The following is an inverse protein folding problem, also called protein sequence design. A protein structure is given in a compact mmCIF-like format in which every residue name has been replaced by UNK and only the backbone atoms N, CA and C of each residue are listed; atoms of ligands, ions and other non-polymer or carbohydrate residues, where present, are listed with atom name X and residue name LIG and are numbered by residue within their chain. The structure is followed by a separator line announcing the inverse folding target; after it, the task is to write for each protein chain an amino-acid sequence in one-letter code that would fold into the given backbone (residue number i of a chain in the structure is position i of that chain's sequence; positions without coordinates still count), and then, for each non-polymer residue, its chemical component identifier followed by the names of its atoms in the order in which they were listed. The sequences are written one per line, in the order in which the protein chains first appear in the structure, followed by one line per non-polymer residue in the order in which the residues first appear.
data_IF_378249053547
#
_entry.id   IF_378249053547
#
_cell.length_a   1.000
_cell.length_b   1.000
_cell.length_c   1.000
_cell.angle_alpha   90.00
_cell.angle_beta   90.00
_cell.angle_gamma   90.00
#
_symmetry.space_group_name_H-M   'P 1'
#
loop_
_entity.id
_entity.type
_entity.pdbx_description
1 polymer ?
#
# COMPACT_ATOMS: atom_id res chain seq x y z
N UNK A 1 -13.56 2.57 -28.84
CA UNK A 1 -12.47 1.87 -27.64
C UNK A 1 -12.47 2.55 -26.88
N UNK A 2 -12.88 3.57 -26.36
CA UNK A 2 -12.73 3.99 -24.64
C UNK A 2 -13.36 3.47 -23.84
N UNK A 3 -14.74 3.44 -24.23
CA UNK A 3 -15.63 2.31 -23.20
C UNK A 3 -15.15 0.88 -22.78
N UNK A 4 -14.74 0.33 -24.27
CA UNK A 4 -13.72 -1.13 -23.59
C UNK A 4 -12.23 -0.65 -22.83
N UNK A 5 -12.01 0.24 -22.57
CA UNK A 5 -10.41 0.35 -22.10
C UNK A 5 -11.26 0.75 -20.66
N UNK A 6 -12.54 1.54 -20.43
CA UNK A 6 -12.87 2.02 -18.84
C UNK A 6 -13.71 0.72 -18.73
N UNK A 7 -14.54 -0.37 -19.05
CA UNK A 7 -14.77 -1.72 -18.55
C UNK A 7 -13.83 -2.16 -18.26
N UNK A 8 -12.77 -2.68 -18.68
CA UNK A 8 -11.95 -3.38 -18.28
C UNK A 8 -10.75 -2.81 -17.01
N UNK A 9 -10.56 -1.16 -16.99
CA UNK A 9 -10.48 -0.80 -15.57
C UNK A 9 -10.98 -1.09 -14.32
N UNK A 10 -13.09 -1.05 -14.92
CA UNK A 10 -13.55 -1.04 -13.43
C UNK A 10 -13.15 -2.94 -13.53
N UNK A 11 -12.94 -4.00 -14.22
CA UNK A 11 -12.57 -5.15 -13.53
C UNK A 11 -11.69 -5.00 -12.77
N UNK A 12 -10.37 -4.53 -13.58
CA UNK A 12 -9.32 -4.74 -12.71
C UNK A 12 -9.26 -3.80 -11.58
N UNK A 13 -9.65 -2.79 -11.20
CA UNK A 13 -9.68 -2.22 -9.82
C UNK A 13 -11.20 -2.78 -8.58
N UNK A 14 -12.02 -3.39 -8.93
CA UNK A 14 -12.65 -4.26 -8.26
C UNK A 14 -11.89 -5.57 -7.91
N UNK A 15 -11.35 -6.30 -8.86
CA UNK A 15 -10.35 -7.38 -8.17
C UNK A 15 -9.36 -7.32 -7.82
N UNK A 16 -8.85 -6.39 -7.90
CA UNK A 16 -7.38 -5.92 -7.25
C UNK A 16 -7.50 -5.39 -5.63
N UNK A 17 -8.79 -4.34 -5.63
CA UNK A 17 -9.96 -4.25 -3.99
C UNK A 17 -10.17 -5.64 -3.34
N UNK A 18 -10.59 -6.07 -4.32
CA UNK A 18 -11.24 -7.53 -3.53
C UNK A 18 -10.19 -7.98 -2.73
N UNK A 19 -9.41 -8.71 -3.92
CA UNK A 19 -7.79 -9.41 -3.36
C UNK A 19 -7.11 -9.01 -2.14
N UNK A 20 -6.99 -7.46 -1.80
CA UNK A 20 -6.65 -6.90 -0.73
C UNK A 20 -7.14 -7.11 0.27
N UNK A 21 -8.77 -6.98 0.11
CA UNK A 21 -9.87 -7.08 0.98
C UNK A 21 -9.64 -7.97 1.69
N UNK A 22 -10.36 -9.60 0.72
CA UNK A 22 -9.85 -10.59 1.54
C UNK A 22 -8.46 -11.24 2.36
N UNK A 23 -7.36 -10.37 1.52
CA UNK A 23 -6.69 -10.93 2.77
C UNK A 23 -6.68 -10.64 3.74
N UNK A 24 -6.40 -8.80 3.61
CA UNK A 24 -7.12 -8.37 5.06
C UNK A 24 -7.68 -9.47 6.36
N UNK A 25 -8.87 -9.54 5.38
CA UNK A 25 -10.04 -10.39 6.62
C UNK A 25 -9.39 -11.56 6.64
N UNK A 26 -8.85 -12.01 5.38
CA UNK A 26 -8.49 -13.69 5.91
C UNK A 26 -7.44 -13.83 6.94
N UNK A 27 -6.42 -12.45 7.07
CA UNK A 27 -5.56 -12.54 8.31
C UNK A 27 -6.24 -12.02 9.70
N UNK A 28 -7.16 -11.22 9.49
CA UNK A 28 -8.00 -11.11 11.00
C UNK A 28 -8.81 -12.39 11.35
N UNK A 29 -9.10 -12.99 10.72
CA UNK A 29 -9.83 -14.14 10.95
C UNK A 29 -9.27 -15.20 11.29
N UNK A 30 -7.64 -15.54 11.30
CA UNK A 30 -6.66 -16.41 11.84
C UNK A 30 -6.80 -16.38 13.14
N UNK A 31 -6.69 -17.76 14.13
CA UNK A 31 -6.88 -17.96 15.43
C UNK A 31 -5.23 -17.01 15.74
N UNK A 32 -5.17 -16.32 16.65
CA UNK A 32 -3.77 -15.53 17.48
C UNK A 32 -3.37 -16.36 18.52
N UNK A 33 -4.30 -17.26 19.01
CA UNK A 33 -4.30 -18.23 20.05
C UNK A 33 -2.82 -19.25 20.03
N UNK A 34 -1.64 -19.31 20.22
CA UNK A 34 -0.96 -20.45 20.83
C UNK A 34 0.16 -20.29 19.20
N UNK A 35 0.42 -18.93 18.51
CA UNK A 35 1.34 -18.49 16.96
C UNK A 35 2.43 -18.76 18.25
N UNK A 36 3.38 -19.77 17.53
CA UNK A 36 4.80 -19.64 18.23
C UNK A 36 5.64 -18.53 17.24
N UNK A 37 4.68 -17.75 16.34
CA UNK A 37 5.83 -16.88 15.60
C UNK A 37 5.70 -15.86 16.04
N UNK A 38 6.75 -14.99 16.29
CA UNK A 38 6.90 -13.07 16.72
C UNK A 38 5.96 -12.42 15.49
N UNK A 39 6.15 -13.14 14.75
CA UNK A 39 4.82 -12.26 13.10
C UNK A 39 3.73 -12.01 13.73
N UNK A 40 2.90 -13.01 14.19
CA UNK A 40 1.48 -13.55 14.42
C UNK A 40 1.42 -11.87 15.22
N UNK A 41 1.94 -11.03 15.86
CA UNK A 41 1.58 -10.21 16.41
C UNK A 41 1.49 -8.57 15.92
N UNK A 42 2.41 -8.80 14.34
CA UNK A 42 1.98 -7.69 13.64
C UNK A 42 1.46 -8.12 12.32
N UNK A 43 1.04 -9.14 12.12
CA UNK A 43 -0.15 -9.01 11.52
C UNK A 43 -1.62 -8.32 11.01
N UNK A 44 -2.20 -7.96 12.07
CA UNK A 44 -3.13 -7.14 12.75
C UNK A 44 -2.80 -5.64 11.53
N UNK A 45 -1.31 -5.25 11.32
CA UNK A 45 -1.30 -4.15 10.46
C UNK A 45 -1.22 -4.06 8.76
N UNK A 46 -0.70 -6.03 8.66
CA UNK A 46 -0.58 -5.93 7.61
C UNK A 46 -2.02 -6.17 6.90
N UNK A 47 -2.97 -6.89 7.54
CA UNK A 47 -4.34 -7.18 7.88
C UNK A 47 -4.89 -5.57 7.32
N UNK A 48 -4.47 -4.61 8.64
CA UNK A 48 -4.96 -3.12 8.28
C UNK A 48 -4.64 -2.68 6.50
N UNK A 49 -3.36 -2.71 6.25
CA UNK A 49 -2.97 -2.64 4.68
C UNK A 49 -3.85 -3.48 3.93
N UNK A 50 -4.08 -4.41 4.12
CA UNK A 50 -5.36 -4.89 2.99
C UNK A 50 -6.28 -4.54 3.09
N UNK A 51 -7.24 -4.28 3.88
CA UNK A 51 -8.18 -3.84 4.09
C UNK A 51 -8.56 -2.03 3.90
N UNK A 52 -7.41 -1.45 4.05
CA UNK A 52 -7.63 0.03 3.64
C UNK A 52 -7.30 0.01 2.38
N UNK A 53 -6.26 -0.78 1.98
CA UNK A 53 -5.63 -0.75 0.43
C UNK A 53 -6.84 -1.16 -0.81
N UNK A 54 -8.31 -2.18 -0.40
CA UNK A 54 -8.84 -2.68 -0.89
C UNK A 54 -9.47 -1.40 -0.70
N UNK A 55 -9.94 -0.79 -0.19
CA UNK A 55 -11.62 0.15 0.44
C UNK A 55 -10.91 1.19 -0.70
N UNK A 56 -9.41 1.64 -0.33
CA UNK A 56 -8.77 2.99 -1.64
C UNK A 56 -9.21 2.82 -3.04
N UNK A 57 -8.51 1.43 -3.52
CA UNK A 57 -8.78 1.15 -4.60
C UNK A 57 -10.24 0.81 -5.60
N UNK A 58 -11.26 0.45 -4.64
CA UNK A 58 -13.17 0.44 -4.92
C UNK A 58 -13.42 2.08 -4.94
N UNK A 59 -12.93 2.91 -4.18
CA UNK A 59 -12.60 4.59 -4.50
C UNK A 59 -12.59 4.88 -5.93
N UNK A 60 -11.96 4.44 -6.34
CA UNK A 60 -10.54 4.58 -7.52
C UNK A 60 -11.83 3.86 -8.58
N UNK A 61 -12.26 3.11 -8.64
CA UNK A 61 -13.48 2.37 -9.35
C UNK A 61 -14.52 2.95 -9.22
N UNK A 62 -14.94 3.20 -8.35
CA UNK A 62 -16.11 4.48 -8.49
C UNK A 62 -15.60 5.50 -8.94
N UNK A 63 -15.15 6.32 -8.97
CA UNK A 63 -14.26 7.64 -9.64
C UNK A 63 -14.18 7.16 -11.37
N UNK A 64 -13.40 5.96 -11.48
CA UNK A 64 -13.97 5.60 -13.10
C UNK A 64 -15.21 5.19 -13.53
N UNK A 65 -16.59 5.30 -13.04
CA UNK A 65 -18.20 5.23 -13.46
C UNK A 65 -18.55 6.62 -13.51
N UNK A 66 -17.44 7.92 -13.55
CA UNK A 66 -17.33 9.06 -14.17
C UNK A 66 -18.79 10.09 -13.56
N UNK A 67 -18.65 11.07 -14.26
CA UNK A 67 -19.69 12.01 -13.67
C UNK A 67 -21.72 11.95 -13.72
N UNK A 68 -21.51 10.65 -14.60
CA UNK A 68 -23.18 10.22 -15.05
C UNK A 68 -24.07 9.97 -13.49
N UNK A 69 -22.93 9.29 -12.69
CA UNK A 69 -23.05 8.81 -11.72
C UNK A 69 -22.84 9.55 -10.23
N UNK A 70 -22.01 10.62 -10.25
CA UNK A 70 -21.64 11.27 -9.00
C UNK A 70 -22.13 13.05 -9.46
N UNK A 71 -22.40 13.50 -8.54
CA UNK A 71 -22.22 14.91 -8.79
C UNK A 71 -20.74 15.44 -8.57
N UNK A 72 -20.46 16.62 -8.61
CA UNK A 72 -19.40 17.60 -8.41
C UNK A 72 -18.85 17.20 -7.19
N UNK A 73 -19.54 17.30 -6.28
CA UNK A 73 -19.19 17.16 -4.74
C UNK A 73 -18.92 16.26 -4.18
N UNK A 74 -19.52 14.73 -4.64
CA UNK A 74 -19.42 13.27 -4.74
C UNK A 74 -18.42 13.25 -5.14
N UNK A 75 -17.96 13.39 -6.28
CA UNK A 75 -16.20 13.32 -6.95
C UNK A 75 -15.37 13.75 -5.97
N UNK A 76 -15.48 15.06 -5.58
CA UNK A 76 -14.43 15.45 -4.92
C UNK A 76 -14.61 15.01 -3.53
N UNK A 77 -15.30 13.96 -2.76
CA UNK A 77 -15.34 13.50 -1.89
C UNK A 77 -14.87 11.59 -2.11
N UNK A 78 -15.08 11.54 -3.01
CA UNK A 78 -14.40 10.24 -3.14
C UNK A 78 -13.20 10.31 -3.31
N UNK A 79 -12.52 11.58 -3.98
CA UNK A 79 -11.01 11.68 -4.61
C UNK A 79 -10.57 11.71 -2.92
N UNK A 80 -10.84 12.54 -2.14
CA UNK A 80 -10.28 12.59 -1.01
C UNK A 80 -10.21 11.58 -0.05
N UNK A 81 -11.38 10.59 -0.33
CA UNK A 81 -11.66 9.25 0.51
C UNK A 81 -10.23 8.11 0.00
N UNK A 82 -10.93 8.39 -1.31
CA UNK A 82 -9.74 7.02 -1.54
C UNK A 82 -7.81 7.69 -1.53
N UNK A 83 -7.41 8.61 -1.17
CA UNK A 83 -6.45 9.50 -0.67
C UNK A 83 -6.21 9.36 0.53
N UNK A 84 -7.01 9.25 1.39
CA UNK A 84 -7.12 8.83 2.42
C UNK A 84 -6.78 7.24 3.10
N UNK A 85 -7.56 6.16 2.47
CA UNK A 85 -7.83 4.79 2.65
C UNK A 85 -6.38 4.41 2.02
N UNK A 86 -5.94 4.82 1.10
CA UNK A 86 -4.70 4.81 0.49
C UNK A 86 -2.93 5.14 1.61
N UNK A 87 -3.74 6.52 2.05
CA UNK A 87 -2.34 6.26 3.02
C UNK A 87 -2.51 5.88 4.50
N UNK A 88 -3.51 5.86 4.91
CA UNK A 88 -3.74 4.63 6.02
C UNK A 88 -3.31 3.54 5.70
N UNK A 89 -3.70 2.81 4.71
CA UNK A 89 -3.21 1.57 4.33
C UNK A 89 -1.51 1.78 4.50
N UNK A 90 -0.78 3.07 3.68
CA UNK A 90 1.01 3.00 3.71
C UNK A 90 1.22 3.23 5.25
N UNK A 91 0.59 3.70 6.17
CA UNK A 91 0.74 3.94 6.98
C UNK A 91 0.73 2.63 7.94
N UNK A 92 0.04 1.37 8.31
CA UNK A 92 -0.19 0.03 8.58
C UNK A 92 0.74 -0.77 7.38
N UNK A 93 1.38 -0.05 6.17
CA UNK A 93 2.51 -0.97 5.72
C UNK A 93 3.38 -0.86 6.26
N UNK A 94 4.28 0.43 6.68
CA UNK A 94 5.42 1.14 6.90
C UNK A 94 5.28 0.31 8.41
N UNK A 95 4.15 0.78 9.43
CA UNK A 95 4.70 -0.23 10.95
C UNK A 95 4.77 -1.32 10.90
N UNK A 96 3.74 -2.15 9.58
CA UNK A 96 4.30 -3.68 9.60
C UNK A 96 5.69 -3.87 9.60
N UNK A 97 6.32 -3.50 8.60
CA UNK A 97 7.29 -3.95 8.19
C UNK A 97 8.63 -3.34 9.41
N UNK A 98 7.95 -2.26 9.72
CA UNK A 98 9.07 -1.71 11.12
C UNK A 98 8.84 -2.96 12.34
N UNK A 99 7.93 -3.36 12.29
CA UNK A 99 7.87 -4.53 13.30
C UNK A 99 8.60 -5.56 13.21
N UNK A 100 8.51 -6.38 11.88
CA UNK A 100 8.43 -7.64 11.24
C UNK A 100 10.25 -7.56 11.33
N UNK A 101 10.83 -6.39 11.11
CA UNK A 101 12.27 -6.13 11.37
C UNK A 101 12.96 -5.95 13.23
N UNK A 102 12.09 -5.24 13.79
CA UNK A 102 12.51 -5.14 15.10
C UNK A 102 12.26 -5.82 15.92
N UNK A 103 11.54 -7.26 15.56
CA UNK A 103 10.38 -7.84 16.81
C UNK A 103 11.65 -8.74 18.03
N UNK A 104 13.41 -8.68 17.24
CA UNK A 104 13.94 -8.99 18.18
C UNK A 104 14.85 -8.21 19.10
N UNK A 105 14.47 -7.15 19.27
CA UNK A 105 15.61 -5.83 19.83
C UNK A 105 14.69 -4.90 20.29
N UNK A 106 14.47 -5.04 22.10
CA UNK A 106 13.92 -4.24 22.71
C UNK A 106 14.58 -2.66 22.93
N UNK A 107 15.30 -2.42 22.30
CA UNK A 107 16.05 -1.03 21.77
C UNK A 107 15.19 -0.20 20.88
N UNK A 108 14.37 -0.92 20.26
CA UNK A 108 13.70 0.20 19.40
C UNK A 108 12.12 0.48 19.28
N UNK A 109 11.73 0.02 20.60
CA UNK A 109 10.19 0.56 20.59
C UNK A 109 10.12 1.50 20.02
N UNK A 110 11.05 2.79 20.69
CA UNK A 110 11.34 4.19 20.40
C UNK A 110 11.19 4.76 18.52
N UNK A 111 11.96 3.71 17.68
CA UNK A 111 11.79 4.07 16.22
C UNK A 111 10.49 3.57 16.13
N UNK A 112 9.76 2.73 16.75
CA UNK A 112 8.27 2.37 16.00
C UNK A 112 7.89 3.25 16.32
N UNK A 113 7.85 3.79 17.63
CA UNK A 113 6.63 4.99 18.20
C UNK A 113 7.31 6.23 17.07
N UNK A 114 8.11 6.53 17.12
CA UNK A 114 8.34 8.13 16.08
C UNK A 114 8.10 7.76 14.84
N UNK A 115 8.08 6.72 14.51
CA UNK A 115 7.84 6.27 13.01
C UNK A 115 6.34 6.36 12.68
N UNK A 116 5.68 6.08 13.84
CA UNK A 116 4.12 6.11 13.59
C UNK A 116 3.59 7.87 13.76
N UNK A 117 4.40 7.91 14.56
CA UNK A 117 4.13 9.94 14.91
C UNK A 117 4.52 10.44 13.62
N UNK A 118 5.85 10.39 13.34
CA UNK A 118 5.88 10.96 12.34
C UNK A 118 4.94 11.37 10.88
N UNK A 119 4.76 9.90 11.14
CA UNK A 119 3.33 9.02 9.46
C UNK A 119 2.17 10.18 10.26
N UNK A 120 1.98 10.20 10.90
CA UNK A 120 0.62 11.12 11.82
C UNK A 120 0.83 12.44 11.38
N UNK A 121 1.96 13.01 11.56
CA UNK A 121 2.42 14.46 11.55
C UNK A 121 2.28 14.80 10.35
N UNK A 122 2.85 13.97 9.21
CA UNK A 122 2.96 14.29 7.80
C UNK A 122 1.29 13.87 7.43
N UNK A 123 0.44 13.56 7.89
CA UNK A 123 -1.38 13.46 7.73
C UNK A 123 -1.81 14.43 7.94
N UNK A 124 -0.93 14.85 8.99
CA UNK A 124 -2.01 16.31 10.10
C UNK A 124 -1.77 17.31 8.79
N UNK A 125 0.22 17.47 8.96
CA UNK A 125 0.33 18.52 7.35
C UNK A 125 0.09 18.48 5.96
N UNK A 126 -0.36 17.41 5.65
CA UNK A 126 -0.98 17.51 4.37
C UNK A 126 -2.52 17.68 4.02
N UNK A 127 -3.24 17.24 5.74
CA UNK A 127 -4.42 17.20 5.77
C UNK A 127 -4.48 19.34 5.53
N UNK A 128 -3.43 19.88 6.80
CA UNK A 128 -3.59 21.06 6.92
C UNK A 128 -3.40 22.03 5.66
N UNK A 129 -2.44 21.68 4.74
CA UNK A 129 -2.41 22.40 3.06
C UNK A 129 -3.64 21.95 2.44
N UNK A 130 -4.50 20.56 2.48
CA UNK A 130 -5.20 20.48 1.94
C UNK A 130 -6.49 21.37 2.37
N UNK A 131 -7.30 21.70 3.16
CA UNK A 131 -8.08 23.18 4.29
C UNK A 131 -7.28 24.02 3.80
N UNK A 132 -6.23 24.61 3.61
CA UNK A 132 -6.02 26.10 2.91
C UNK A 132 -5.82 26.35 1.65
N UNK A 133 -5.90 24.89 0.88
CA UNK A 133 -5.85 24.83 -0.95
C UNK A 133 -6.90 24.49 -1.30
N UNK A 134 -8.18 24.01 -0.64
CA UNK A 134 -9.98 23.92 -0.66
C UNK A 134 -9.28 22.15 -1.18
N UNK A 135 -8.77 21.53 -1.12
CA UNK A 135 -8.44 20.36 -1.58
C UNK A 135 -8.32 20.31 -3.14
N UNK A 136 -7.78 21.28 -3.57
CA UNK A 136 -7.20 21.34 -5.18
C UNK A 136 -6.36 20.10 -5.41
N UNK A 137 -6.83 19.89 -7.43
CA UNK A 137 -6.01 19.04 -7.71
C UNK A 137 -4.64 18.75 -7.71
N UNK A 138 -3.87 20.19 -7.46
CA UNK A 138 -2.79 19.85 -7.02
C UNK A 138 -2.01 19.35 -5.59
N UNK A 139 -2.54 19.44 -4.80
CA UNK A 139 -2.67 19.36 -3.32
C UNK A 139 -3.01 17.45 -3.39
N UNK A 140 -4.09 17.24 -4.10
CA UNK A 140 -3.87 15.85 -4.58
C UNK A 140 -2.95 14.74 -5.20
N UNK A 141 -2.47 15.53 -5.84
CA UNK A 141 -1.42 15.29 -6.91
C UNK A 141 0.02 14.75 -6.07
N UNK A 142 0.18 16.46 -5.18
CA UNK A 142 1.50 16.24 -4.44
C UNK A 142 1.39 15.50 -3.19
N UNK A 143 0.19 15.41 -2.46
CA UNK A 143 -0.06 14.18 -1.29
C UNK A 143 -0.39 12.86 -1.66
N UNK A 144 -0.84 12.38 -3.24
CA UNK A 144 -0.08 11.12 -3.22
C UNK A 144 1.04 10.65 -3.80
N UNK A 145 1.75 11.27 -4.46
CA UNK A 145 3.94 11.39 -4.76
C UNK A 145 4.52 10.77 -3.15
N UNK A 146 3.86 12.06 -2.25
CA UNK A 146 4.75 12.09 -0.85
C UNK A 146 4.57 10.46 -0.34
N UNK A 147 2.83 10.23 -0.03
CA UNK A 147 2.48 9.04 0.69
C UNK A 147 3.03 7.93 -0.03
N UNK A 148 3.04 8.14 -1.25
CA UNK A 148 3.90 6.84 -1.93
C UNK A 148 5.28 6.81 -1.87
N UNK A 149 5.69 7.82 -1.99
CA UNK A 149 7.27 7.76 -1.26
C UNK A 149 7.84 7.85 -0.21
N UNK A 150 7.29 8.34 1.27
CA UNK A 150 7.30 8.44 2.39
C UNK A 150 6.82 7.42 2.68
N UNK A 151 5.92 6.96 2.96
CA UNK A 151 5.22 5.81 3.45
C UNK A 151 5.05 4.07 2.65
N UNK A 152 4.79 4.32 1.39
CA UNK A 152 4.65 2.98 0.81
C UNK A 152 5.72 2.57 0.17
N UNK A 153 6.39 3.33 -0.30
CA UNK A 153 8.09 2.63 -0.26
C UNK A 153 8.43 2.36 0.24
N UNK A 154 8.82 2.96 1.19
CA UNK A 154 9.53 2.33 2.75
C UNK A 154 8.59 1.51 3.34
N UNK A 155 7.74 1.34 3.26
CA UNK A 155 6.83 0.32 4.09
C UNK A 155 6.76 -0.98 3.23
N UNK A 156 6.73 -0.98 2.06
CA UNK A 156 6.98 -2.46 0.95
C UNK A 156 8.48 -2.83 1.30
N UNK A 157 9.40 -2.40 0.94
CA UNK A 157 10.89 -2.76 1.28
C UNK A 157 11.41 -3.28 2.19
N UNK A 158 11.10 -2.63 3.56
CA UNK A 158 11.09 -2.95 5.12
C UNK A 158 10.58 -4.02 5.21
N UNK A 159 8.91 -4.44 4.34
CA UNK A 159 8.43 -5.35 4.83
C UNK A 159 9.14 -6.67 3.98
N UNK A 160 9.19 -6.53 3.11
CA UNK A 160 10.16 -7.26 2.10
C UNK A 160 11.34 -8.33 2.98
N UNK A 161 12.20 -7.23 3.35
CA UNK A 161 13.74 -7.39 4.07
C UNK A 161 13.11 -8.07 5.21
N UNK A 162 11.66 -7.65 6.02
CA UNK A 162 11.89 -8.74 6.92
C UNK A 162 11.20 -9.96 6.86
N UNK A 163 10.18 -10.07 5.61
CA UNK A 163 9.34 -11.64 5.29
C UNK A 163 11.21 -12.22 4.89
N UNK A 164 11.91 -11.04 3.95
CA UNK A 164 13.31 -12.23 4.00
C UNK A 164 14.52 -12.39 4.96
N UNK A 165 14.21 -11.79 5.99
CA UNK A 165 15.19 -12.02 7.50
C UNK A 165 14.56 -13.13 7.87
N UNK A 166 13.00 -13.30 8.11
CA UNK A 166 11.87 -14.25 9.00
C UNK A 166 12.38 -15.48 8.09
N UNK A 167 12.71 -15.75 6.96
CA UNK A 167 12.78 -17.53 6.22
C UNK A 167 14.51 -17.67 7.22
N UNK A 168 14.77 -17.58 7.53
CA UNK A 168 16.15 -18.10 8.34
C UNK A 168 16.08 -18.64 9.73
N UNK A 169 14.97 -17.57 10.34
CA UNK A 169 14.60 -18.05 12.01
C UNK A 169 13.59 -19.49 11.90
N UNK A 170 13.66 -19.97 10.91
CA UNK A 170 12.33 -21.36 10.53
C UNK A 170 13.23 -22.39 10.65
N UNK A 171 14.69 -22.47 9.75
CA UNK A 171 15.49 -23.76 9.57
C UNK A 171 15.68 -23.96 10.47
N UNK A 172 16.32 -23.01 11.59
CA UNK A 172 17.22 -23.69 13.09
C UNK A 172 16.16 -24.10 13.57
N UNK A 173 14.63 -24.40 13.58
CA UNK A 173 13.86 -25.16 14.64
C UNK A 173 13.12 -26.04 13.80
N UNK A 174 13.85 -26.82 13.22
CA UNK A 174 13.09 -28.16 12.71
C UNK A 174 12.01 -28.37 11.91
N UNK A 175 11.77 -27.43 11.29
CA UNK A 175 10.40 -26.90 11.04
C UNK A 175 10.16 -27.36 9.24
N UNK A 176 11.41 -27.70 9.12
CA UNK A 176 11.82 -27.86 7.66
C UNK A 176 10.73 -28.94 6.76
N UNK A 177 10.28 -29.32 7.08
CA UNK A 177 8.61 -30.15 6.79
C UNK A 177 7.96 -29.53 5.74
N UNK A 178 7.60 -28.17 6.34
CA UNK A 178 6.74 -27.73 5.86
C UNK A 178 7.10 -26.18 4.67
N UNK A 179 7.00 -25.75 3.37
CA UNK A 179 7.68 -25.20 2.65
C UNK A 179 7.80 -23.80 3.13
N UNK A 180 7.48 -23.38 4.56
CA UNK A 180 7.45 -21.89 4.86
C UNK A 180 8.25 -20.67 4.63
N UNK A 181 9.86 -21.24 4.43
CA UNK A 181 11.15 -20.76 3.70
C UNK A 181 10.42 -20.05 2.09
N UNK A 182 10.07 -21.06 1.72
CA UNK A 182 9.81 -20.65 0.05
C UNK A 182 8.16 -19.51 0.25
N UNK A 183 7.05 -20.16 0.76
CA UNK A 183 6.19 -18.63 1.20
C UNK A 183 6.91 -17.59 1.33
N UNK A 184 7.83 -17.18 2.45
CA UNK A 184 8.15 -15.93 2.98
C UNK A 184 9.30 -15.30 1.97
N UNK A 185 9.57 -16.07 1.33
CA UNK A 185 10.60 -15.76 0.07
C UNK A 185 9.44 -15.40 -0.99
N UNK A 186 8.73 -15.90 -1.09
CA UNK A 186 7.48 -15.76 -2.55
C UNK A 186 6.95 -14.23 -1.72
N UNK A 187 6.49 -13.98 -0.52
CA UNK A 187 6.15 -12.34 -0.09
C UNK A 187 6.97 -11.31 0.16
N UNK A 188 8.57 -11.56 0.26
CA UNK A 188 9.62 -10.81 0.16
C UNK A 188 9.48 -10.10 -1.35
N UNK A 189 9.37 -11.20 -2.33
CA UNK A 189 9.52 -10.89 -4.27
C UNK A 189 8.41 -9.86 -4.18
N UNK A 190 6.89 -10.67 -3.65
CA UNK A 190 5.92 -9.45 -4.06
C UNK A 190 5.94 -8.32 -3.19
N UNK A 191 6.15 -7.93 -1.76
CA UNK A 191 6.47 -6.47 -1.55
C UNK A 191 7.88 -5.69 -2.28
N UNK A 192 8.76 -6.46 -2.49
CA UNK A 192 10.10 -5.72 -3.44
C UNK A 192 9.22 -5.13 -4.62
N UNK A 193 8.29 -6.14 -5.34
CA UNK A 193 7.69 -5.64 -6.28
C UNK A 193 6.88 -4.71 -6.44
N UNK A 194 6.15 -4.97 -5.47
CA UNK A 194 4.80 -4.15 -4.84
C UNK A 194 5.40 -2.59 -4.66
N UNK A 195 6.65 -2.75 -4.16
CA UNK A 195 7.62 -1.45 -3.69
C UNK A 195 7.60 -0.95 -5.15
N UNK A 196 8.11 -1.28 -6.12
CA UNK A 196 8.47 -0.76 -7.31
C UNK A 196 7.39 -0.32 -7.70
N UNK A 197 6.17 -0.92 -8.26
CA UNK A 197 5.05 -0.54 -9.05
C UNK A 197 4.37 0.25 -8.31
N UNK A 198 4.07 -0.42 -7.17
CA UNK A 198 3.22 1.17 -5.96
C UNK A 198 3.76 2.17 -5.36
N UNK A 199 4.89 1.86 -4.84
CA UNK A 199 5.65 2.90 -4.47
C UNK A 199 6.84 3.90 -5.04
N UNK A 200 7.48 3.74 -6.26
CA UNK A 200 8.03 4.02 -7.26
C UNK A 200 7.42 5.00 -8.48
N UNK A 201 6.66 3.95 -8.82
CA UNK A 201 5.86 4.63 -10.11
C UNK A 201 4.41 5.40 -9.60
N UNK A 202 4.72 6.68 -9.64
CA UNK A 202 3.46 7.58 -9.69
C UNK A 202 2.95 8.54 -10.70
N UNK A 203 1.78 9.36 -10.14
CA UNK A 203 1.34 10.24 -11.23
C UNK A 203 2.76 11.25 -11.32
N UNK A 204 2.72 11.85 -12.36
CA UNK A 204 3.69 12.45 -12.91
C UNK A 204 3.58 13.65 -12.05
N UNK A 205 4.88 13.99 -11.47
CA UNK A 205 5.09 15.74 -10.80
C UNK A 205 6.05 16.08 -11.11
N UNK A 206 6.35 17.80 -10.41
CA UNK A 206 7.27 18.56 -10.68
C UNK A 206 8.88 18.14 -10.18
N UNK A 207 8.54 17.15 -9.68
CA UNK A 207 10.51 16.79 -9.03
C UNK A 207 10.97 15.37 -9.21
N UNK A 208 11.86 15.04 -9.27
CA UNK A 208 12.38 14.06 -9.32
C UNK A 208 12.35 12.98 -7.95
N UNK A 209 11.66 11.95 -8.39
CA UNK A 209 11.78 11.01 -9.65
C UNK A 209 10.68 11.13 -10.24
N UNK A 210 9.28 11.66 -9.62
CA UNK A 210 8.38 12.06 -10.11
C UNK A 210 7.71 12.52 -11.34
N UNK A 211 8.79 13.17 -12.06
CA UNK A 211 9.09 13.62 -13.50
C UNK A 211 9.83 12.74 -14.27
N UNK A 212 10.04 11.62 -13.93
CA UNK A 212 10.55 10.47 -15.04
C UNK A 212 9.95 9.22 -14.85
N UNK A 213 10.03 8.54 -13.35
CA UNK A 213 9.43 7.46 -13.25
C UNK A 213 7.62 7.44 -12.85
N UNK A 214 6.63 8.10 -13.77
CA UNK A 214 5.88 8.25 -13.36
C UNK A 214 4.60 7.04 -14.46
N UNK A 215 3.27 7.42 -14.48
CA UNK A 215 2.19 6.46 -15.15
C UNK A 215 2.13 6.77 -16.45
N UNK A 216 2.79 7.73 -17.14
CA UNK A 216 2.60 7.84 -18.32
C UNK A 216 3.88 7.62 -19.21
N UNK A 217 5.27 7.78 -18.35
CA UNK A 217 6.61 7.51 -19.30
C UNK A 217 6.38 5.55 -19.07
N UNK A 218 6.02 4.87 -17.63
CA UNK A 218 5.98 3.83 -17.38
C UNK A 218 4.75 3.21 -18.27
N UNK A 219 3.99 3.65 -19.15
CA UNK A 219 2.94 3.12 -20.39
C UNK A 219 3.46 3.33 -21.53
N UNK A 220 4.49 4.44 -21.35
CA UNK A 220 5.04 4.63 -22.96
C UNK A 220 6.33 3.50 -23.19
N UNK A 221 6.81 2.96 -22.70
CA UNK A 221 7.65 2.38 -22.40
C UNK A 221 7.68 0.54 -22.38
N UNK A 222 6.43 0.47 -20.95
CA UNK A 222 5.89 -0.87 -20.92
C UNK A 222 4.57 -1.41 -21.99
N UNK A 223 4.26 0.06 -22.51
CA UNK A 223 2.60 -0.52 -23.65
C UNK A 223 1.66 -0.72 -22.74
N UNK A 224 1.84 -1.26 -21.22
CA UNK A 224 0.54 -1.10 -20.65
C UNK A 224 0.55 -0.15 -19.21
N UNK A 225 -0.82 0.09 -18.50
CA UNK A 225 -1.06 0.76 -17.22
C UNK A 225 -0.35 -0.11 -16.39
N UNK A 226 0.39 0.55 -15.47
CA UNK A 226 1.04 -0.01 -14.06
C UNK A 226 -0.15 -0.24 -13.25
N UNK A 227 -1.07 0.10 -13.08
CA UNK A 227 -2.16 -0.65 -12.13
C UNK A 227 -2.37 -1.99 -13.12
N UNK A 228 -2.29 -2.83 -14.23
CA UNK A 228 -2.25 -3.92 -14.16
C UNK A 228 -1.29 -5.01 -13.51
N UNK A 229 0.07 -4.18 -13.09
CA UNK A 229 1.28 -4.90 -12.39
C UNK A 229 1.12 -4.83 -11.28
N UNK A 230 0.09 -3.59 -10.45
CA UNK A 230 0.01 -3.74 -9.27
C UNK A 230 -1.29 -4.78 -8.81
N UNK A 231 -1.64 -4.74 -9.96
CA UNK A 231 -3.34 -5.93 -9.54
C UNK A 231 -2.34 -7.89 -9.72
N UNK A 232 -1.69 -7.99 -10.14
CA UNK A 232 -0.79 -9.38 -10.89
C UNK A 232 -0.13 -9.75 -9.63
#
# INVERSE_FOLDING_TARGET
MGRLISDHMLVVFFSYGLAFFLLGVAILLQPRRGSAFKIGNSLWLLAGFGIFHGLGEWMDMFLTLGDAYWTSLGTEVIKIASFYFAAASFVCLLQFGLQIILQNRFKYELLERTALIASLLFLVAVTSYGVSTGFSGQWLLLSQILTRYLLGFPGAILAAIGFWQHRKSFDIRGLSSYPVDRSLMGMAAVFAFYAFFAGLVVPGGPFFPASVLNYATFKDVVGFPVQLFRAA
#
